data_IF_728362597581
#
_entry.id   IF_728362597581
#
_cell.length_a   1.000
_cell.length_b   1.000
_cell.length_c   1.000
_cell.angle_alpha   90.00
_cell.angle_beta   90.00
_cell.angle_gamma   90.00
#
_symmetry.space_group_name_H-M   'P 1'
#
loop_
_entity.id
_entity.type
_entity.pdbx_description
1 polymer ?
#
# COMPACT_ATOMS: atom_id res chain seq x y z
N UNK A 1 33.26 34.42 -7.02
CA UNK A 1 31.89 34.12 -6.43
C UNK A 1 31.27 33.45 -7.54
N UNK A 2 31.71 33.93 -9.25
CA UNK A 2 31.18 33.11 -10.06
C UNK A 2 30.88 31.40 -10.17
N UNK A 3 32.31 30.71 -9.94
CA UNK A 3 32.99 29.96 -10.03
C UNK A 3 32.08 28.96 -9.21
N UNK A 4 32.18 29.60 -7.59
CA UNK A 4 31.10 28.79 -5.99
C UNK A 4 29.99 29.27 -6.60
N UNK A 5 29.49 29.79 -7.33
CA UNK A 5 27.74 29.45 -7.83
C UNK A 5 27.56 28.38 -8.45
N UNK A 6 28.30 28.22 -9.56
CA UNK A 6 28.48 27.28 -10.43
C UNK A 6 27.90 25.66 -10.02
N UNK A 7 29.77 25.62 -9.10
CA UNK A 7 29.78 24.36 -8.11
C UNK A 7 28.36 24.21 -7.26
N UNK A 8 28.10 24.93 -6.47
CA UNK A 8 26.64 25.05 -5.66
C UNK A 8 25.40 24.64 -6.66
N UNK A 9 25.56 25.37 -7.64
CA UNK A 9 24.17 25.11 -8.50
C UNK A 9 24.44 23.22 -9.43
N UNK A 10 25.38 22.98 -9.82
CA UNK A 10 25.93 21.68 -10.18
C UNK A 10 25.92 20.30 -9.19
N UNK A 11 26.20 20.74 -7.23
CA UNK A 11 25.63 20.28 -6.78
C UNK A 11 24.14 19.88 -5.93
N UNK A 12 23.32 21.15 -6.68
CA UNK A 12 22.23 20.68 -6.58
C UNK A 12 21.77 20.25 -7.14
N UNK A 13 21.99 19.81 -8.55
CA UNK A 13 21.50 19.82 -9.74
C UNK A 13 21.86 17.65 -9.38
N UNK A 14 22.98 17.72 -9.52
CA UNK A 14 22.83 16.00 -8.86
C UNK A 14 22.65 15.62 -8.07
N UNK A 15 22.01 16.32 -6.67
CA UNK A 15 21.21 15.89 -5.03
C UNK A 15 20.09 15.64 -5.89
N UNK A 16 19.55 16.64 -6.78
CA UNK A 16 17.99 16.11 -7.13
C UNK A 16 17.75 14.79 -7.93
N UNK A 17 19.21 14.45 -9.16
CA UNK A 17 18.96 13.46 -9.89
C UNK A 17 19.40 12.70 -9.39
N UNK A 18 20.11 12.25 -8.20
CA UNK A 18 20.09 10.71 -7.48
C UNK A 18 18.89 10.52 -6.68
N UNK A 19 18.48 11.56 -6.10
CA UNK A 19 16.27 11.20 -5.65
C UNK A 19 15.33 10.88 -6.55
N UNK A 20 15.73 10.98 -7.75
CA UNK A 20 14.87 10.72 -8.69
C UNK A 20 15.39 9.36 -9.43
N UNK A 21 16.48 8.81 -9.30
CA UNK A 21 16.79 6.98 -9.43
C UNK A 21 16.05 6.47 -8.39
N UNK A 22 16.80 6.41 -7.18
CA UNK A 22 16.57 6.01 -6.13
C UNK A 22 15.22 5.89 -5.98
N UNK A 23 14.46 6.58 -5.78
CA UNK A 23 12.84 6.61 -5.81
C UNK A 23 11.83 6.39 -7.27
N UNK A 24 12.49 5.83 -8.59
CA UNK A 24 11.64 5.59 -9.46
C UNK A 24 10.39 4.62 -8.84
N UNK A 25 9.39 4.57 -9.28
CA UNK A 25 8.42 4.28 -8.40
C UNK A 25 8.34 2.68 -9.29
N UNK A 26 8.54 1.82 -8.70
CA UNK A 26 8.04 0.22 -9.22
C UNK A 26 6.59 -0.15 -9.52
N UNK A 27 6.35 0.11 -11.04
CA UNK A 27 4.72 0.23 -11.50
C UNK A 27 4.62 -1.51 -10.98
N UNK A 28 4.37 -1.83 -9.94
CA UNK A 28 4.30 -2.50 -9.14
C UNK A 28 2.41 -3.36 -9.68
N UNK A 29 2.07 -4.13 -10.58
CA UNK A 29 0.47 -4.66 -9.92
C UNK A 29 0.35 -6.03 -9.00
N UNK A 30 -0.19 -5.73 -8.31
CA UNK A 30 -0.43 -6.27 -7.06
C UNK A 30 -1.59 -7.56 -7.96
N UNK A 31 -1.08 -8.96 -8.34
CA UNK A 31 -1.66 -9.70 -8.98
C UNK A 31 -2.75 -10.68 -7.77
N UNK A 32 -2.68 -10.46 -6.27
CA UNK A 32 -3.16 -11.10 -5.43
C UNK A 32 -2.75 -10.67 -4.26
N UNK A 33 -3.78 -10.33 -2.70
CA UNK A 33 -3.70 -10.24 -2.00
C UNK A 33 -4.30 -11.64 -1.06
N UNK A 34 -3.42 -11.83 -0.02
CA UNK A 34 -3.29 -13.47 0.85
C UNK A 34 -3.42 -12.04 1.92
N UNK A 35 -4.27 -12.63 2.86
CA UNK A 35 -3.99 -11.95 4.48
C UNK A 35 -4.59 -13.13 5.11
N UNK A 36 -4.11 -13.47 6.03
CA UNK A 36 -4.09 -14.22 7.45
C UNK A 36 -3.78 -13.47 8.56
N UNK A 37 -5.37 -13.86 9.18
CA UNK A 37 -4.92 -12.95 10.75
C UNK A 37 -6.35 -13.88 11.68
N UNK A 38 -7.06 -12.72 12.29
CA UNK A 38 -8.42 -12.50 13.16
C UNK A 38 -9.50 -11.72 12.72
N UNK A 39 -10.17 -12.07 13.52
CA UNK A 39 -11.85 -10.94 13.42
C UNK A 39 -11.09 -9.62 12.75
N UNK A 40 -10.05 -8.83 12.91
CA UNK A 40 -9.83 -7.52 12.22
C UNK A 40 -9.61 -7.42 11.28
N UNK A 41 -9.42 -8.64 10.18
CA UNK A 41 -8.79 -8.76 8.80
C UNK A 41 -9.99 -9.39 8.19
N UNK A 42 -11.19 -10.05 8.56
CA UNK A 42 -11.81 -11.39 8.28
C UNK A 42 -12.75 -10.00 7.44
N UNK A 43 -13.07 -10.78 6.29
CA UNK A 43 -14.01 -9.93 5.18
C UNK A 43 -15.08 -10.60 5.36
N UNK A 44 -15.59 -11.63 6.59
CA UNK A 44 -16.90 -12.11 6.41
C UNK A 44 -17.30 -13.21 5.69
N UNK A 45 -16.40 -13.71 4.62
CA UNK A 45 -16.75 -14.43 3.59
C UNK A 45 -16.45 -16.22 4.22
N UNK A 46 -15.73 -15.95 5.23
CA UNK A 46 -15.68 -18.00 5.30
C UNK A 46 -16.00 -18.31 6.90
N UNK A 47 -16.17 -16.83 7.50
CA UNK A 47 -16.48 -16.98 8.94
C UNK A 47 -18.02 -16.53 9.33
N UNK A 48 -19.04 -17.09 9.56
CA UNK A 48 -20.41 -17.01 9.46
C UNK A 48 -21.10 -16.64 10.77
N UNK A 49 -21.09 -16.07 11.45
CA UNK A 49 -21.97 -15.93 12.90
C UNK A 49 -21.67 -15.16 14.15
N UNK A 50 -20.43 -14.74 13.73
CA UNK A 50 -19.38 -13.85 14.43
C UNK A 50 -19.57 -12.63 14.56
N UNK A 51 -20.24 -11.91 13.33
CA UNK A 51 -20.07 -10.03 13.24
C UNK A 51 -21.25 -9.67 13.78
N UNK A 52 -22.09 -9.76 14.55
CA UNK A 52 -22.60 -9.10 16.16
C UNK A 52 -23.83 -8.58 14.97
N UNK A 53 -24.06 -8.78 13.62
CA UNK A 53 -25.22 -8.52 12.70
C UNK A 53 -24.56 -7.91 11.58
N UNK A 54 -23.72 -7.73 11.23
CA UNK A 54 -22.93 -7.34 10.14
C UNK A 54 -22.18 -8.23 9.25
N UNK A 55 -21.78 -8.21 8.07
CA UNK A 55 -21.28 -9.05 7.45
C UNK A 55 -19.78 -9.15 7.87
N UNK A 56 -18.85 -8.51 8.43
CA UNK A 56 -17.57 -8.31 9.17
C UNK A 56 -18.00 -7.98 10.29
N UNK A 57 -16.69 -8.11 11.33
CA UNK A 57 -16.63 -7.86 12.86
C UNK A 57 -16.49 -6.47 12.64
N UNK A 58 -17.44 -5.57 12.03
CA UNK A 58 -17.43 -3.98 12.20
C UNK A 58 -18.36 -3.53 11.44
N UNK A 59 -18.59 -2.49 11.37
CA UNK A 59 -19.98 -1.95 11.16
C UNK A 59 -19.64 -0.95 9.88
N UNK A 60 -18.52 -1.63 9.19
CA UNK A 60 -17.49 -1.44 8.13
C UNK A 60 -16.83 -2.11 6.98
N UNK A 61 -16.41 -1.67 6.09
CA UNK A 61 -14.89 -2.45 5.85
C UNK A 61 -13.48 -2.98 6.46
N UNK A 62 -12.72 -3.95 6.69
CA UNK A 62 -11.69 -4.01 7.15
C UNK A 62 -10.36 -3.39 6.61
N UNK A 63 -9.31 -3.52 7.56
CA UNK A 63 -8.16 -2.82 6.85
C UNK A 63 -7.70 -3.20 5.58
N UNK A 64 -7.83 -4.70 5.13
CA UNK A 64 -7.43 -5.45 4.05
C UNK A 64 -8.39 -4.85 2.78
N UNK A 65 -9.05 -4.60 2.84
CA UNK A 65 -10.38 -4.15 1.64
C UNK A 65 -9.68 -2.48 1.22
N UNK A 66 -9.68 -1.93 2.29
CA UNK A 66 -8.99 -0.61 2.21
C UNK A 66 -7.48 -0.78 1.56
N UNK A 67 -6.50 -1.89 1.77
CA UNK A 67 -5.22 -1.90 1.14
C UNK A 67 -5.69 -2.58 -0.40
N UNK A 68 -6.40 -3.35 -0.21
CA UNK A 68 -6.72 -4.05 -1.82
C UNK A 68 -7.21 -2.62 -2.88
N UNK A 69 -7.83 -2.01 -2.08
CA UNK A 69 -8.47 -0.79 -3.21
C UNK A 69 -7.17 0.57 -3.32
N UNK A 70 -6.26 0.46 -2.41
CA UNK A 70 -5.16 1.29 -2.79
C UNK A 70 -4.27 0.46 -3.79
N UNK A 71 -4.08 -0.77 -3.91
CA UNK A 71 -2.94 -1.69 -4.66
C UNK A 71 -3.43 -1.82 -5.99
N UNK A 72 -4.96 -2.02 -6.53
CA UNK A 72 -5.60 -2.41 -7.55
C UNK A 72 -5.39 -3.84 -7.54
N UNK A 73 -5.55 -4.83 -6.14
CA UNK A 73 -5.30 -6.68 -6.74
C UNK A 73 -5.97 -6.97 -7.17
N UNK A 74 -5.74 -7.92 -8.12
CA UNK A 74 -6.57 -8.46 -8.90
C UNK A 74 -7.54 -9.41 -8.16
N UNK A 75 -7.47 -10.24 -7.20
CA UNK A 75 -7.93 -10.96 -6.14
C UNK A 75 -7.25 -10.66 -4.49
N UNK A 76 -8.50 -11.09 -3.92
CA UNK A 76 -8.52 -10.94 -2.18
C UNK A 76 -8.65 -12.03 -1.91
N UNK A 77 -8.07 -12.65 -0.89
CA UNK A 77 -8.70 -13.82 0.09
C UNK A 77 -8.17 -13.95 1.47
N UNK A 78 -9.02 -13.50 1.81
CA UNK A 78 -9.05 -13.92 3.41
C UNK A 78 -8.72 -15.79 4.02
N UNK A 79 -7.57 -15.54 5.34
CA UNK A 79 -7.97 -17.23 5.60
C UNK A 79 -7.75 -17.03 6.93
N UNK A 80 -8.30 -18.12 7.92
CA UNK A 80 -8.35 -17.76 9.11
C UNK A 80 -7.30 -18.72 9.33
#
# INVERSE_FOLDING_TARGET
MRSLLIVFLFSTFLATLETRILHRPRDFRCGRLIVFGDSLSDDGVEAEGESHGFLRNCNGKVWPEYVNAMLECDRVCWKP
#
